data_IF_580480946825
#
_entry.id   IF_580480946825
#
_cell.length_a   1.000
_cell.length_b   1.000
_cell.length_c   1.000
_cell.angle_alpha   90.00
_cell.angle_beta   90.00
_cell.angle_gamma   90.00
#
_symmetry.space_group_name_H-M   'P 1'
#
loop_
_entity.id
_entity.type
_entity.pdbx_description
1 polymer ?
#
# COMPACT_ATOMS: atom_id res chain seq x y z
N UNK A 1 -14.76 12.37 -4.90
CA UNK A 1 -13.27 12.19 -4.86
C UNK A 1 -12.44 12.46 -5.73
N UNK A 2 -11.78 13.20 -6.15
CA UNK A 2 -11.00 13.62 -7.24
C UNK A 2 -10.53 12.16 -7.86
N UNK A 3 -10.46 11.95 -10.13
CA UNK A 3 -10.52 11.09 -10.44
C UNK A 3 -9.25 10.66 -10.30
N UNK A 4 -7.90 10.98 -9.50
CA UNK A 4 -6.52 10.84 -9.18
C UNK A 4 -6.61 9.74 -7.62
N UNK A 5 -7.62 9.69 -6.98
CA UNK A 5 -7.52 8.42 -6.46
C UNK A 5 -8.90 7.47 -6.59
N UNK A 6 -8.40 6.92 -7.30
CA UNK A 6 -9.11 5.56 -7.90
C UNK A 6 -8.59 4.11 -7.59
N UNK A 7 -9.10 3.46 -6.07
CA UNK A 7 -8.95 2.72 -5.67
C UNK A 7 -9.19 1.26 -6.44
N UNK A 8 -8.06 0.75 -7.06
CA UNK A 8 -8.55 -0.38 -8.13
C UNK A 8 -8.45 -1.39 -6.76
N UNK A 9 -9.72 -2.18 -6.68
CA UNK A 9 -9.96 -3.50 -5.65
C UNK A 9 -9.47 -4.81 -6.11
N UNK A 10 -8.94 -4.67 -7.41
CA UNK A 10 -9.17 -5.78 -8.55
C UNK A 10 -7.90 -6.54 -8.22
N UNK A 11 -6.98 -6.38 -8.25
CA UNK A 11 -5.42 -6.45 -7.85
C UNK A 11 -5.26 -6.76 -6.61
N UNK A 12 -4.91 -8.09 -5.84
CA UNK A 12 -4.55 -8.53 -4.62
C UNK A 12 -3.31 -7.68 -3.93
N UNK A 13 -3.75 -7.21 -2.99
CA UNK A 13 -2.83 -5.83 -2.10
C UNK A 13 -2.17 -6.66 -0.66
N UNK A 14 -1.29 -6.42 -0.43
CA UNK A 14 -0.36 -7.09 0.70
C UNK A 14 -1.30 -6.87 1.88
N UNK A 15 -1.63 -7.26 2.92
CA UNK A 15 -1.85 -6.87 4.18
C UNK A 15 -1.46 -5.69 4.93
N UNK A 16 0.04 -6.28 4.69
CA UNK A 16 1.12 -5.01 5.75
C UNK A 16 1.06 -4.02 4.77
N UNK A 17 1.03 -3.80 3.21
CA UNK A 17 1.23 -2.53 2.97
C UNK A 17 0.53 -1.52 3.12
N UNK A 18 1.20 -0.32 3.85
CA UNK A 18 0.28 0.90 4.52
C UNK A 18 0.75 2.58 3.14
N UNK A 19 0.34 3.15 3.61
CA UNK A 19 0.54 4.62 3.24
C UNK A 19 0.11 5.41 3.91
N UNK A 20 0.54 6.44 4.07
CA UNK A 20 0.81 7.84 5.02
C UNK A 20 -0.50 8.33 3.91
N UNK A 21 -1.69 8.28 4.84
CA UNK A 21 -3.01 8.79 4.37
C UNK A 21 -3.22 9.72 5.27
N UNK A 22 -3.95 11.02 4.58
CA UNK A 22 -4.70 11.84 5.64
C UNK A 22 -6.10 11.38 6.06
N UNK A 23 -6.10 10.47 7.51
CA UNK A 23 -7.72 10.33 8.10
C UNK A 23 -8.07 12.14 8.41
N UNK A 24 -9.45 11.52 8.07
CA UNK A 24 -10.51 12.76 8.06
C UNK A 24 -11.70 12.53 8.87
N UNK A 25 -11.74 12.99 9.87
CA UNK A 25 -12.88 12.70 11.17
C UNK A 25 -14.04 12.13 10.41
N UNK A 26 -14.92 10.92 10.76
CA UNK A 26 -16.11 10.49 10.65
C UNK A 26 -15.77 9.94 9.38
N UNK A 27 -14.50 10.12 8.56
CA UNK A 27 -14.77 9.46 6.79
C UNK A 27 -13.70 8.42 7.20
N UNK A 28 -13.78 6.99 6.43
CA UNK A 28 -13.28 6.01 6.28
C UNK A 28 -12.15 6.48 5.13
N UNK A 29 -11.03 6.07 5.94
CA UNK A 29 -9.77 6.50 4.96
C UNK A 29 -8.95 5.14 4.63
N UNK A 30 -9.62 5.02 3.09
CA UNK A 30 -8.49 3.86 2.31
C UNK A 30 -7.26 4.26 2.46
N UNK A 31 -6.85 3.26 2.52
CA UNK A 31 -5.42 2.79 1.75
C UNK A 31 -5.19 3.36 0.27
N UNK A 32 -4.54 3.96 0.30
CA UNK A 32 -4.28 4.23 -1.57
C UNK A 32 -3.75 3.30 -2.05
N UNK A 33 -4.55 2.49 -2.74
CA UNK A 33 -3.46 1.42 -3.17
C UNK A 33 -3.41 1.85 -4.91
N UNK A 34 -4.01 2.70 -5.46
CA UNK A 34 -3.36 3.66 -6.63
C UNK A 34 -2.37 4.55 -6.38
N UNK A 35 -1.47 4.35 -6.95
CA UNK A 35 0.03 6.09 -6.66
C UNK A 35 -0.57 7.17 -6.80
N UNK A 36 -0.26 7.57 -5.99
CA UNK A 36 1.05 9.08 -6.39
C UNK A 36 2.23 8.44 -6.46
N UNK A 37 2.43 9.03 -7.55
CA UNK A 37 4.30 8.65 -7.47
C UNK A 37 5.36 9.47 -6.44
N UNK A 38 4.56 10.33 -5.69
CA UNK A 38 5.31 10.58 -4.45
C UNK A 38 4.65 10.19 -2.71
N UNK A 39 3.78 9.13 -3.39
CA UNK A 39 3.28 8.55 -1.78
C UNK A 39 4.16 7.43 -1.25
N UNK A 40 5.01 7.48 -0.41
CA UNK A 40 5.86 6.81 0.43
C UNK A 40 4.77 5.52 1.25
N UNK A 41 5.00 4.31 0.85
CA UNK A 41 4.86 3.04 1.13
C UNK A 41 5.61 2.32 2.53
N UNK A 42 5.10 1.51 3.22
CA UNK A 42 5.47 0.85 3.83
C UNK A 42 5.26 -0.40 4.72
N UNK A 43 5.86 -1.37 4.51
CA UNK A 43 5.61 -2.55 5.72
C UNK A 43 5.54 -2.90 6.73
N UNK A 44 4.27 -3.20 7.35
CA UNK A 44 3.88 -3.14 9.13
C UNK A 44 4.49 -4.08 9.29
N UNK A 45 5.24 -5.24 8.31
CA UNK A 45 5.84 -6.39 9.36
C UNK A 45 7.21 -6.18 9.71
N UNK A 46 7.86 -4.86 9.13
CA UNK A 46 9.39 -3.99 8.89
C UNK A 46 9.30 -2.89 9.62
N UNK A 47 7.93 -2.27 9.72
CA UNK A 47 7.96 -1.17 9.97
C UNK A 47 8.27 0.27 8.96
N UNK A 48 9.07 -0.50 8.25
CA UNK A 48 10.36 0.73 7.20
C UNK A 48 9.62 0.58 5.98
N UNK A 49 10.18 1.69 4.75
CA UNK A 49 9.89 1.66 3.50
C UNK A 49 10.31 0.25 2.59
N UNK A 50 11.62 -0.60 3.06
CA UNK A 50 12.10 -1.89 2.49
C UNK A 50 11.33 -3.15 3.57
N UNK A 51 10.96 -3.93 2.35
CA UNK A 51 10.23 -5.00 2.99
C UNK A 51 11.47 -6.15 3.57
N UNK A 52 11.58 -6.90 4.29
CA UNK A 52 12.51 -8.07 4.81
C UNK A 52 12.91 -8.33 3.85
N UNK A 53 12.68 -8.61 2.37
CA UNK A 53 13.64 -8.91 1.33
C UNK A 53 14.39 -7.94 0.20
N UNK A 54 14.18 -6.39 1.21
CA UNK A 54 15.35 -5.68 1.01
C UNK A 54 14.82 -4.30 -0.27
N UNK A 55 13.46 -5.13 -0.69
CA UNK A 55 13.18 -4.71 -1.52
C UNK A 55 11.98 -3.68 -1.42
N UNK A 56 11.95 -2.37 -2.59
CA UNK A 56 11.53 -1.22 -1.94
C UNK A 56 9.50 -1.97 -1.86
N UNK A 57 8.84 -1.32 -0.34
CA UNK A 57 6.97 -1.11 -0.20
C UNK A 57 6.75 -0.07 -1.84
N UNK A 58 5.34 -0.98 -2.39
CA UNK A 58 4.75 -0.48 -3.07
C UNK A 58 3.67 -1.30 -4.01
N UNK A 59 2.48 -0.84 -3.75
CA UNK A 59 1.46 -1.63 -4.72
C UNK A 59 1.78 -1.84 -5.58
N UNK A 60 2.66 -1.72 -6.48
CA UNK A 60 2.97 -2.73 -7.71
C UNK A 60 3.79 -3.90 -8.04
N UNK A 61 4.76 -3.56 -6.81
CA UNK A 61 5.58 -4.47 -6.45
C UNK A 61 5.57 -5.23 -5.21
N UNK A 62 4.05 -5.14 -4.30
CA UNK A 62 3.57 -6.21 -3.16
C UNK A 62 2.77 -6.94 -3.49
N UNK A 63 3.29 -7.97 -4.44
CA UNK A 63 2.09 -9.22 -5.17
C UNK A 63 2.58 -9.94 -4.92
N UNK A 64 1.83 -11.16 -5.22
CA UNK A 64 2.24 -12.50 -4.95
C UNK A 64 3.69 -13.02 -6.06
N UNK A 65 5.12 -13.95 -4.76
CA UNK A 65 6.00 -14.00 -5.60
C UNK A 65 7.08 -13.27 -4.81
N UNK A 66 6.19 -11.99 -4.01
CA UNK A 66 7.44 -11.77 -2.82
C UNK A 66 7.64 -12.07 -1.45
N UNK A 67 8.63 -12.53 -1.18
CA UNK A 67 8.83 -13.22 0.18
C UNK A 67 7.88 -12.61 1.31
N UNK A 68 7.57 -11.34 1.49
CA UNK A 68 6.85 -10.75 2.46
C UNK A 68 5.47 -10.69 1.99
N UNK A 69 4.86 -11.14 1.06
CA UNK A 69 3.03 -11.20 -0.29
C UNK A 69 2.41 -11.83 1.23
N UNK A 70 1.87 -11.43 1.67
CA UNK A 70 0.40 -12.29 2.30
C UNK A 70 -1.26 -11.15 1.68
N UNK A 71 -1.97 -11.96 1.37
CA UNK A 71 -3.43 -11.77 0.57
C UNK A 71 -4.04 -10.73 2.05
N UNK A 72 -4.85 -9.62 1.76
CA UNK A 72 -5.60 -9.24 2.20
C UNK A 72 -7.14 -10.14 1.78
#
# INVERSE_FOLDING_TARGET
MPEFIRVDKSRPVCKHLRTKALHAYGSDTHDAFHTSRSSSYQCLRTCFVTGPDRGLCAPEVCQPGRRCFEPK
#
